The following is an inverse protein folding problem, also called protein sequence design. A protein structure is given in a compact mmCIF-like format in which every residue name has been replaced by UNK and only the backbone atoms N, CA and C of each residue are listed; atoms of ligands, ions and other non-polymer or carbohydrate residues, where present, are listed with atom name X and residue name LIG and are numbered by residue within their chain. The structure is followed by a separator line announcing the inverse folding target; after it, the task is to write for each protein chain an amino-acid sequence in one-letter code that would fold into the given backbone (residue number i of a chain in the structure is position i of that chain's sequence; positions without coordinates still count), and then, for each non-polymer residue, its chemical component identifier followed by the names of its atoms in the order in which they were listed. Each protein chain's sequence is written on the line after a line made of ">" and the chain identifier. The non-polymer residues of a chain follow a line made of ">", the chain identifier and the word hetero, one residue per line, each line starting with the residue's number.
data_IF_247488349499
#
_entry.id   IF_247488349499
#
_cell.length_a   1.000
_cell.length_b   1.000
_cell.length_c   1.000
_cell.angle_alpha   90.00
_cell.angle_beta   90.00
_cell.angle_gamma   90.00
#
_symmetry.space_group_name_H-M   'P 1'
#
loop_
_entity.id
_entity.type
_entity.pdbx_description
1 polymer ?
#
# COMPACT_ATOMS: atom_id res chain seq x y z
N UNK A 1 -3.78 4.77 20.94
CA UNK A 1 -3.66 5.66 19.77
C UNK A 1 -3.06 5.05 18.31
N UNK A 2 -3.72 4.59 17.60
CA UNK A 2 -2.87 4.41 16.31
C UNK A 2 -1.94 5.45 15.68
N UNK A 3 -0.81 4.89 15.65
CA UNK A 3 -0.05 5.54 14.73
C UNK A 3 -0.46 6.37 13.49
N UNK A 4 -0.20 7.64 13.15
CA UNK A 4 -0.36 8.54 12.35
C UNK A 4 0.33 7.95 10.72
N UNK A 5 1.26 6.85 10.89
CA UNK A 5 1.67 6.40 9.44
C UNK A 5 2.02 5.14 10.12
N UNK A 6 2.58 4.18 9.02
CA UNK A 6 3.16 2.65 9.19
C UNK A 6 4.13 2.08 8.26
N UNK A 7 4.99 1.98 8.67
CA UNK A 7 6.00 0.95 8.00
C UNK A 7 5.41 -0.98 7.95
N UNK A 8 4.85 -0.76 6.77
CA UNK A 8 4.09 -1.75 6.23
C UNK A 8 4.71 -3.23 5.51
N UNK A 9 4.86 -4.37 6.53
CA UNK A 9 5.10 -5.36 5.03
C UNK A 9 3.71 -5.91 4.28
N UNK A 10 4.47 -6.25 3.26
CA UNK A 10 3.44 -6.38 1.67
C UNK A 10 3.64 -7.30 1.83
N UNK A 11 3.94 -8.83 2.37
CA UNK A 11 3.54 -10.31 2.57
C UNK A 11 2.24 -9.96 2.92
N UNK A 12 1.48 -10.56 2.57
CA UNK A 12 -0.23 -10.83 3.75
C UNK A 12 -0.60 -12.21 3.97
N UNK A 13 -0.50 -12.50 5.05
CA UNK A 13 -0.83 -13.78 5.86
C UNK A 13 -2.22 -14.12 5.72
N UNK A 14 -2.71 -15.00 5.61
CA UNK A 14 -4.24 -15.51 5.11
C UNK A 14 -4.93 -16.28 6.24
N UNK A 15 -5.47 -15.93 6.95
CA UNK A 15 -5.93 -17.40 8.32
C UNK A 15 -7.30 -17.49 8.04
N UNK A 16 -8.03 -18.75 8.25
CA UNK A 16 -9.33 -19.32 8.17
C UNK A 16 -10.16 -18.27 9.00
N UNK A 17 -11.36 -17.94 8.68
CA UNK A 17 -12.64 -17.43 9.13
C UNK A 17 -13.32 -18.60 10.22
N UNK A 18 -12.68 -18.33 11.45
CA UNK A 18 -13.62 -19.19 12.53
C UNK A 18 -15.17 -19.27 12.40
N UNK A 19 -15.73 -20.92 12.60
CA UNK A 19 -16.98 -21.03 11.72
C UNK A 19 -17.98 -21.08 11.17
N UNK A 20 -17.49 -20.83 9.97
CA UNK A 20 -17.83 -21.22 8.61
C UNK A 20 -17.96 -22.25 7.64
N UNK A 21 -19.56 -22.58 8.58
CA UNK A 21 -20.31 -23.67 7.90
C UNK A 21 -20.58 -23.27 6.37
N UNK A 22 -20.63 -24.23 5.08
CA UNK A 22 -20.59 -24.26 4.17
C UNK A 22 -22.09 -23.48 3.83
N UNK A 23 -22.24 -22.27 3.96
CA UNK A 23 -23.42 -21.60 3.32
C UNK A 23 -23.45 -21.22 1.56
N UNK A 24 -24.35 -22.14 1.29
CA UNK A 24 -24.65 -21.92 -0.41
C UNK A 24 -25.24 -20.17 -0.22
N UNK A 25 -24.11 -19.49 -0.42
CA UNK A 25 -24.21 -18.40 -1.03
C UNK A 25 -24.43 -18.60 -2.62
N UNK A 26 -25.40 -18.05 -3.35
CA UNK A 26 -25.86 -17.98 -4.86
C UNK A 26 -25.87 -16.61 -4.91
N UNK A 27 -24.88 -16.23 -5.64
CA UNK A 27 -25.10 -14.65 -6.39
C UNK A 27 -23.30 -14.03 -5.90
N UNK A 28 -22.08 -14.63 -6.28
CA UNK A 28 -21.12 -13.93 -7.07
C UNK A 28 -21.34 -12.66 -8.59
N UNK A 29 -20.79 -12.14 -8.46
CA UNK A 29 -20.33 -11.98 -10.11
C UNK A 29 -19.36 -12.62 -10.39
N UNK A 30 -19.46 -13.08 -11.36
CA UNK A 30 -19.13 -14.26 -12.44
C UNK A 30 -17.42 -13.65 -12.39
N UNK A 31 -16.88 -12.44 -12.04
CA UNK A 31 -15.44 -12.12 -12.26
C UNK A 31 -15.25 -12.06 -11.13
N UNK A 32 -15.54 -12.27 -10.32
CA UNK A 32 -15.13 -11.87 -8.82
C UNK A 32 -14.98 -13.99 -7.71
N UNK A 33 -13.76 -14.13 -7.52
CA UNK A 33 -13.82 -15.06 -6.98
C UNK A 33 -14.64 -15.65 -5.90
N UNK A 34 -15.17 -17.10 -5.55
CA UNK A 34 -16.24 -17.11 -4.51
C UNK A 34 -16.04 -17.08 -3.15
N UNK A 35 -16.35 -16.45 -2.05
CA UNK A 35 -15.92 -16.04 -1.32
C UNK A 35 -14.98 -14.64 -0.77
N UNK A 36 -14.99 -13.86 -1.62
CA UNK A 36 -13.82 -13.14 -1.49
C UNK A 36 -14.69 -11.72 -1.05
N UNK A 37 -16.17 -11.71 -1.29
CA UNK A 37 -17.11 -10.45 -0.41
C UNK A 37 -17.05 -10.71 1.32
N UNK A 38 -16.86 -11.91 1.54
CA UNK A 38 -16.69 -12.39 3.04
C UNK A 38 -15.04 -11.96 3.55
N UNK A 39 -14.56 -11.67 2.94
CA UNK A 39 -12.93 -11.87 3.32
C UNK A 39 -13.13 -10.31 4.22
N UNK A 40 -12.52 -10.14 5.35
CA UNK A 40 -11.65 -9.18 6.66
C UNK A 40 -10.97 -8.88 6.89
N UNK A 41 -11.07 -7.99 6.92
CA UNK A 41 -9.37 -7.17 7.72
C UNK A 41 -9.12 -7.31 8.45
N UNK A 42 -7.99 -7.97 9.08
CA UNK A 42 -7.09 -7.72 10.22
C UNK A 42 -6.35 -6.77 10.71
N UNK A 43 -5.71 -5.68 10.34
CA UNK A 43 -4.73 -5.09 10.85
C UNK A 43 -3.78 -5.08 11.93
N UNK A 44 -2.55 -5.54 11.98
CA UNK A 44 -1.76 -5.35 13.24
C UNK A 44 -0.34 -4.63 13.33
N UNK A 45 -1.28 -3.31 13.77
CA UNK A 45 -0.65 -1.81 13.72
C UNK A 45 0.40 -1.88 14.64
N UNK A 46 1.88 -1.37 14.29
CA UNK A 46 3.18 -1.14 14.98
C UNK A 46 3.38 0.34 14.68
N UNK A 47 3.98 0.79 15.85
CA UNK A 47 4.92 1.87 15.71
C UNK A 47 6.27 2.45 15.68
N UNK A 48 6.21 2.68 14.04
CA UNK A 48 7.72 2.49 13.10
C UNK A 48 9.01 2.39 14.53
N UNK A 49 9.68 1.90 15.12
CA UNK A 49 10.47 1.06 13.58
C UNK A 49 9.76 -0.63 13.47
N UNK A 50 8.62 -0.86 14.55
CA UNK A 50 7.71 -2.00 14.36
C UNK A 50 7.51 -2.08 12.88
N UNK A 51 7.36 -3.81 12.34
CA UNK A 51 6.60 -3.54 11.04
C UNK A 51 5.29 -3.81 11.65
N UNK A 52 4.67 -3.41 10.87
CA UNK A 52 2.54 -3.48 10.89
C UNK A 52 2.38 -4.58 10.00
N UNK A 53 1.70 -5.66 10.31
CA UNK A 53 1.26 -6.96 9.06
C UNK A 53 -0.63 -6.62 8.83
N UNK A 54 -0.65 -6.86 7.64
CA UNK A 54 -2.16 -7.15 7.15
C UNK A 54 -2.91 -7.74 6.60
N UNK A 55 -2.77 -9.04 7.82
CA UNK A 55 -3.92 -10.32 7.64
C UNK A 55 -5.39 -10.68 6.86
N UNK A 56 -5.44 -10.81 6.54
CA UNK A 56 -6.69 -10.99 5.87
C UNK A 56 -7.06 -12.76 6.46
N UNK A 57 -8.28 -12.21 6.99
CA UNK A 57 -9.29 -13.77 7.62
C UNK A 57 -9.78 -13.93 6.04
N UNK A 58 -9.76 -14.90 5.70
CA UNK A 58 -10.68 -15.75 4.42
C UNK A 58 -11.55 -16.94 4.84
N UNK A 59 -12.79 -17.11 4.18
CA UNK A 59 -13.72 -17.97 3.96
C UNK A 59 -13.15 -19.34 3.31
N UNK A 60 -13.38 -20.48 3.82
CA UNK A 60 -12.83 -21.84 3.40
C UNK A 60 -13.23 -21.92 1.72
N UNK A 61 -14.49 -21.06 1.28
CA UNK A 61 -14.40 -20.54 0.06
C UNK A 61 -13.52 -20.17 -0.53
N UNK A 62 -13.29 -18.98 -0.20
CA UNK A 62 -12.40 -18.04 -0.89
C UNK A 62 -10.85 -18.29 -0.94
N UNK A 63 -10.04 -19.51 0.13
CA UNK A 63 -9.01 -19.96 -0.30
C UNK A 63 -9.04 -21.18 -0.97
N UNK A 64 -10.18 -22.01 -1.45
CA UNK A 64 -10.04 -22.87 -2.06
C UNK A 64 -9.92 -22.41 -3.72
N UNK A 65 -10.19 -20.46 -4.04
CA UNK A 65 -9.96 -20.27 -5.09
C UNK A 65 -8.59 -19.48 -5.25
N UNK A 66 -8.32 -18.73 -3.82
CA UNK A 66 -7.16 -17.65 -3.72
C UNK A 66 -6.10 -18.05 -2.89
N UNK A 67 -5.11 -18.48 -3.31
CA UNK A 67 -4.03 -18.90 -2.40
C UNK A 67 -2.34 -17.78 -2.29
N UNK A 68 -2.72 -16.62 -2.88
CA UNK A 68 -1.76 -15.86 -2.50
C UNK A 68 -2.47 -14.16 -2.23
N UNK A 69 -1.97 -13.11 -1.08
CA UNK A 69 -2.25 -11.97 -1.59
C UNK A 69 -0.98 -11.11 -1.16
N UNK A 70 -0.51 -10.09 -1.61
CA UNK A 70 0.27 -8.94 -1.50
C UNK A 70 -0.47 -7.98 -1.35
N UNK A 71 0.27 -6.85 -0.40
CA UNK A 71 0.01 -5.30 -0.58
C UNK A 71 0.82 -4.48 -2.35
N UNK A 72 -0.03 -4.80 -2.97
CA UNK A 72 0.48 -3.67 -3.96
C UNK A 72 0.57 -2.31 -4.10
N UNK A 73 -0.16 -1.39 -3.68
CA UNK A 73 -0.05 0.25 -3.16
C UNK A 73 -0.85 0.61 -2.28
N UNK A 74 -0.99 1.67 -1.68
CA UNK A 74 -1.88 2.39 -0.50
C UNK A 74 -1.51 3.84 -0.91
N UNK A 75 -2.81 4.77 -0.41
CA UNK A 75 -2.93 5.82 -0.68
C UNK A 75 -4.06 6.65 0.43
N UNK A 76 -3.84 7.62 1.32
CA UNK A 76 -4.33 8.01 2.30
C UNK A 76 -5.08 6.60 3.41
N UNK A 77 -6.46 6.70 3.48
CA UNK A 77 -7.05 6.00 4.20
C UNK A 77 -7.28 4.51 3.05
N UNK A 78 -6.47 4.21 2.21
CA UNK A 78 -6.47 3.09 1.51
C UNK A 78 -5.56 1.99 1.46
N UNK A 79 -6.07 0.60 1.46
CA UNK A 79 -4.74 -0.18 1.33
C UNK A 79 -5.19 -1.07 -0.15
N UNK A 80 -4.62 -1.42 -0.79
CA UNK A 80 -4.79 -1.92 -1.64
C UNK A 80 -3.87 -3.45 -1.47
N UNK A 81 -4.78 -4.71 -1.89
CA UNK A 81 -4.37 -6.03 -1.64
C UNK A 81 -4.54 -6.60 -3.08
N UNK A 82 -3.12 -7.21 -4.50
CA UNK A 82 -3.89 -8.17 -4.91
C UNK A 82 -4.19 -9.42 -4.32
N UNK A 83 -5.18 -10.29 -4.95
CA UNK A 83 -4.81 -11.65 -4.60
C UNK A 83 -4.90 -12.51 -5.42
N UNK A 84 -4.45 -13.69 -5.30
CA UNK A 84 -4.51 -14.45 -6.63
C UNK A 84 -2.66 -14.64 -7.00
N UNK A 85 -2.53 -14.92 -8.42
CA UNK A 85 -0.85 -15.09 -8.91
C UNK A 85 -0.63 -13.62 -9.26
N UNK A 86 0.53 -12.86 -9.16
CA UNK A 86 0.42 -11.40 -9.28
C UNK A 86 0.94 -11.21 -11.09
N UNK A 87 0.10 -12.21 -11.75
CA UNK A 87 0.55 -11.78 -13.52
C UNK A 87 -0.56 -12.01 -13.95
N UNK A 88 -1.24 -10.35 -14.80
CA UNK A 88 -1.96 -10.89 -15.70
C UNK A 88 -2.15 -11.64 -17.11
N UNK A 89 -1.89 -12.64 -16.85
CA UNK A 89 -1.49 -13.79 -17.87
C UNK A 89 -2.01 -14.98 -17.50
N UNK A 90 -1.51 -15.22 -16.11
CA UNK A 90 -2.38 -16.23 -15.28
C UNK A 90 -3.80 -16.62 -15.20
N UNK A 91 -4.35 -16.63 -15.55
CA UNK A 91 -6.11 -17.29 -15.57
C UNK A 91 -6.36 -18.50 -14.18
N UNK A 92 -5.66 -17.93 -13.20
CA UNK A 92 -6.10 -18.01 -11.81
C UNK A 92 -7.09 -16.66 -11.00
N UNK A 93 -7.86 -17.83 -10.34
CA UNK A 93 -9.00 -16.39 -10.06
C UNK A 93 -8.36 -15.65 -8.83
N UNK A 94 -8.85 -14.59 -9.31
CA UNK A 94 -8.19 -13.19 -8.17
C UNK A 94 -9.08 -12.33 -7.80
N UNK A 95 -8.69 -10.84 -7.53
CA UNK A 95 -9.51 -9.98 -7.64
C UNK A 95 -8.38 -8.95 -6.91
N UNK A 96 -8.61 -7.33 -7.24
CA UNK A 96 -8.18 -6.71 -6.21
C UNK A 96 -9.11 -6.76 -4.69
N UNK A 97 -8.56 -6.30 -3.43
CA UNK A 97 -9.40 -6.04 -2.36
C UNK A 97 -8.80 -4.27 -1.79
N UNK A 98 -9.93 -3.76 -2.08
CA UNK A 98 -9.89 -2.55 -1.47
C UNK A 98 -9.88 -2.25 0.07
N UNK A 99 -9.13 -1.86 0.92
CA UNK A 99 -9.24 -1.74 2.26
C UNK A 99 -9.65 -0.01 2.23
N UNK A 100 -10.58 0.46 3.17
CA UNK A 100 -10.85 1.62 3.32
C UNK A 100 -10.40 1.35 5.01
N UNK A 101 -9.70 2.07 5.77
CA UNK A 101 -9.30 2.10 6.91
C UNK A 101 -10.66 3.55 8.17
N UNK A 102 -11.42 4.05 7.37
CA UNK A 102 -12.01 5.02 7.63
C UNK A 102 -13.34 4.38 7.91
N UNK A 103 -13.93 3.12 7.05
CA UNK A 103 -15.19 2.55 7.09
C UNK A 103 -14.52 0.83 7.46
N UNK A 104 -13.24 0.70 7.89
CA UNK A 104 -13.27 -0.49 7.84
C UNK A 104 -13.94 -1.89 7.22
N UNK A 105 -13.33 -1.50 5.97
CA UNK A 105 -14.52 -2.26 5.11
C UNK A 105 -13.29 -2.53 3.84
N UNK A 106 -13.74 -3.43 3.31
CA UNK A 106 -13.35 -4.01 2.24
C UNK A 106 -13.95 -4.20 0.60
N UNK A 107 -13.90 -3.44 -0.08
CA UNK A 107 -13.96 -3.66 -1.56
C UNK A 107 -13.73 -4.62 -2.46
N UNK A 108 -13.96 -6.03 -2.73
CA UNK A 108 -13.37 -6.70 -4.40
C UNK A 108 -13.81 -5.92 -5.22
N UNK A 109 -12.69 -5.93 -6.18
CA UNK A 109 -12.72 -5.15 -7.48
C UNK A 109 -12.82 -6.16 -8.58
N UNK A 110 -13.06 -6.97 -9.86
CA UNK A 110 -12.72 -7.83 -10.40
C UNK A 110 -11.04 -7.30 -11.55
N UNK A 111 -10.43 -8.58 -11.50
CA UNK A 111 -8.76 -8.12 -11.84
C UNK A 111 -9.59 -7.48 -13.39
N UNK A 112 -8.25 -6.46 -13.80
CA UNK A 112 -8.26 -6.11 -15.45
C UNK A 112 -8.95 -7.00 -16.08
N UNK A 113 -10.00 -7.04 -17.09
CA UNK A 113 -10.53 -7.89 -18.28
C UNK A 113 -9.29 -7.98 -18.86
N UNK A 114 -8.75 -8.89 -19.17
CA UNK A 114 -7.36 -9.55 -19.61
C UNK A 114 -7.71 -10.25 -21.69
N UNK A 115 -7.18 -9.46 -22.57
CA UNK A 115 -6.59 -9.81 -23.66
C UNK A 115 -5.12 -11.24 -23.70
N UNK A 116 -5.15 -11.83 -24.72
CA UNK A 116 -3.94 -12.53 -24.34
C UNK A 116 -2.52 -11.83 -25.19
N UNK A 117 -2.75 -10.73 -25.24
CA UNK A 117 -1.84 -9.70 -25.64
C UNK A 117 -0.69 -8.36 -24.50
N UNK A 118 -1.28 -8.57 -23.21
CA UNK A 118 -0.57 -7.50 -22.60
C UNK A 118 0.50 -8.18 -21.62
N UNK A 119 1.60 -7.12 -21.56
CA UNK A 119 2.07 -7.42 -20.33
C UNK A 119 2.12 -6.81 -19.08
N UNK A 120 2.87 -7.23 -17.95
CA UNK A 120 2.71 -6.46 -16.70
C UNK A 120 3.66 -5.36 -16.90
N UNK A 121 4.13 -4.18 -16.40
CA UNK A 121 4.95 -2.97 -16.56
C UNK A 121 5.89 -3.50 -15.40
N UNK A 122 5.95 -4.44 -14.43
CA UNK A 122 6.27 -4.54 -13.04
C UNK A 122 5.42 -4.08 -11.95
N UNK A 123 5.28 -3.66 -10.89
CA UNK A 123 4.41 -2.81 -10.34
C UNK A 123 3.53 -2.15 -10.76
N UNK A 124 2.64 -2.80 -11.22
CA UNK A 124 1.41 -1.90 -12.19
C UNK A 124 0.22 -0.95 -11.80
N UNK A 125 -0.34 -1.77 -10.26
CA UNK A 125 -1.16 -1.06 -9.83
C UNK A 125 -1.20 0.23 -8.86
N UNK A 126 -1.75 0.81 -8.70
CA UNK A 126 -2.00 2.22 -8.18
C UNK A 126 -3.13 3.15 -8.10
N UNK A 127 -3.19 4.02 -6.61
CA UNK A 127 -4.85 3.84 -6.03
C UNK A 127 -4.74 5.35 -5.53
N UNK A 128 -5.89 6.29 -6.34
CA UNK A 128 -5.75 7.34 -5.58
C UNK A 128 -7.07 7.77 -4.68
N UNK A 129 -7.13 8.04 -3.38
CA UNK A 129 -7.94 8.00 -2.72
C UNK A 129 -8.57 9.95 -2.67
N UNK A 130 -10.02 10.21 -3.11
CA UNK A 130 -10.64 11.72 -3.08
C UNK A 130 -11.35 11.71 -1.93
N UNK A 131 -10.78 10.63 -0.69
CA UNK A 131 -11.30 11.24 0.99
C UNK A 131 -11.10 12.11 1.57
N UNK A 132 -11.64 13.61 1.35
CA UNK A 132 -11.40 14.80 2.36
C UNK A 132 -12.63 14.96 2.39
N UNK A 133 -13.90 14.79 2.14
CA UNK A 133 -14.79 15.38 1.93
C UNK A 133 -16.14 14.29 2.20
N UNK A 134 -16.45 13.34 2.74
CA UNK A 134 -16.99 12.26 2.94
C UNK A 134 -17.74 11.48 1.61
N UNK A 135 -16.97 11.44 1.00
CA UNK A 135 -16.78 10.83 -0.28
C UNK A 135 -16.00 9.52 -0.02
N UNK A 136 -16.11 8.19 -0.22
CA UNK A 136 -15.93 7.32 -0.27
C UNK A 136 -14.74 6.54 -1.80
N UNK A 137 -15.00 7.68 -2.36
CA UNK A 137 -14.28 7.90 -3.87
C UNK A 137 -12.88 7.43 -4.25
N UNK A 138 -12.70 6.33 -4.98
CA UNK A 138 -11.20 5.69 -4.78
C UNK A 138 -11.51 5.99 -6.96
N UNK A 139 -10.21 6.06 -7.41
CA UNK A 139 -9.67 4.99 -8.20
C UNK A 139 -8.69 4.25 -8.24
N UNK A 140 -9.03 2.92 -9.08
CA UNK A 140 -7.85 2.02 -8.96
C UNK A 140 -7.12 1.94 -10.44
N UNK A 141 -6.22 1.84 -10.73
CA UNK A 141 -5.50 2.13 -12.07
C UNK A 141 -4.55 0.91 -12.34
N UNK A 142 -4.62 0.39 -13.47
CA UNK A 142 -3.21 -0.52 -13.81
C UNK A 142 -2.63 0.08 -15.20
N UNK A 143 -1.57 0.01 -15.27
CA UNK A 143 -0.85 0.49 -16.33
C UNK A 143 0.03 -0.75 -17.12
N UNK A 144 -0.46 -1.18 -18.16
CA UNK A 144 -0.19 -2.75 -18.80
C UNK A 144 0.67 -2.22 -20.27
N UNK A 145 1.63 -2.97 -20.76
CA UNK A 145 2.53 -3.04 -21.43
C UNK A 145 1.52 -3.29 -23.28
N UNK A 146 1.47 -3.01 -24.04
CA UNK A 146 0.84 -3.60 -25.27
C UNK A 146 1.96 -4.52 -26.26
N UNK A 147 2.00 -5.37 -26.14
CA UNK A 147 3.01 -6.42 -27.41
C UNK A 147 4.03 -6.12 -27.54
N UNK A 148 5.14 -6.82 -26.59
CA UNK A 148 6.47 -6.72 -26.01
C UNK A 148 7.41 -6.97 -27.71
N UNK A 149 6.80 -7.68 -28.50
CA UNK A 149 7.44 -8.05 -30.00
C UNK A 149 7.59 -6.90 -30.69
N UNK A 150 7.50 -5.94 -30.11
CA UNK A 150 7.95 -4.28 -30.39
C UNK A 150 8.46 -3.34 -29.02
N UNK A 151 9.45 -3.10 -29.38
CA UNK A 151 9.47 -1.66 -28.52
C UNK A 151 8.30 -0.55 -28.51
N UNK A 152 7.73 -0.94 -27.06
CA UNK A 152 6.09 -0.31 -26.68
C UNK A 152 6.31 1.65 -26.93
N UNK A 153 5.85 1.37 -28.04
CA UNK A 153 5.24 3.14 -28.03
C UNK A 153 3.92 2.59 -27.73
N UNK A 154 3.04 2.10 -27.08
CA UNK A 154 1.82 2.15 -27.05
C UNK A 154 1.30 1.72 -25.51
N UNK A 155 0.71 1.77 -24.24
CA UNK A 155 0.67 1.12 -23.18
C UNK A 155 -0.81 1.36 -23.43
N UNK A 156 -1.34 0.38 -22.40
CA UNK A 156 -2.62 0.52 -21.78
C UNK A 156 -2.95 1.01 -20.55
N UNK A 157 -3.50 1.66 -20.31
CA UNK A 157 -3.85 2.18 -18.74
C UNK A 157 -5.67 1.74 -18.39
N UNK A 158 -5.60 1.26 -17.88
CA UNK A 158 -7.00 0.90 -17.23
C UNK A 158 -6.81 1.35 -16.09
N UNK A 159 -8.41 2.01 -15.63
CA UNK A 159 -9.15 2.39 -14.47
C UNK A 159 -10.37 2.14 -14.21
N UNK A 160 -10.47 1.61 -12.97
CA UNK A 160 -11.53 1.42 -12.14
C UNK A 160 -12.03 2.55 -11.32
N UNK A 161 -13.07 3.32 -11.36
CA UNK A 161 -13.72 4.23 -10.98
C UNK A 161 -15.33 3.66 -9.77
N UNK A 162 -14.87 3.55 -8.72
CA UNK A 162 -15.42 3.40 -7.36
C UNK A 162 -17.16 3.91 -7.27
N UNK A 163 -16.84 5.22 -7.50
CA UNK A 163 -18.52 6.02 -8.09
C UNK A 163 -18.42 7.30 -9.09
N UNK A 164 -19.68 6.98 -9.21
CA UNK A 164 -20.37 7.89 -10.39
C UNK A 164 -19.80 9.71 -10.31
N UNK A 165 -19.65 9.97 -9.26
CA UNK A 165 -19.70 11.11 -8.40
C UNK A 165 -18.25 11.42 -9.06
N UNK A 166 -17.24 10.90 -9.12
CA UNK A 166 -16.18 10.92 -9.70
C UNK A 166 -15.76 10.81 -10.64
N UNK A 167 -16.46 9.86 -11.24
CA UNK A 167 -16.48 9.49 -12.66
C UNK A 167 -16.16 10.54 -13.82
N UNK A 168 -15.53 11.09 -14.79
CA UNK A 168 -15.58 11.87 -15.67
C UNK A 168 -16.56 11.97 -16.57
N UNK A 169 -17.33 12.61 -17.50
CA UNK A 169 -18.25 12.57 -18.27
C UNK A 169 -17.79 11.76 -19.70
N UNK A 170 -18.56 11.15 -19.80
CA UNK A 170 -18.41 9.72 -20.75
C UNK A 170 -17.54 8.38 -20.64
N UNK A 171 -17.52 8.17 -18.86
CA UNK A 171 -17.14 6.56 -18.52
C UNK A 171 -18.01 6.43 -17.47
N UNK A 172 -18.07 4.99 -17.41
CA UNK A 172 -18.90 4.15 -16.71
C UNK A 172 -18.09 3.80 -15.09
N UNK A 173 -19.25 4.27 -13.92
CA UNK A 173 -18.48 3.70 -12.44
C UNK A 173 -18.68 2.20 -12.15
N UNK A 174 -17.40 1.23 -11.56
CA UNK A 174 -18.00 0.13 -11.10
C UNK A 174 -17.52 -0.95 -12.15
N UNK A 175 -16.65 -0.45 -13.20
CA UNK A 175 -16.06 -1.02 -14.96
C UNK A 175 -15.19 -0.67 -15.22
N UNK A 176 -13.94 -1.49 -15.38
CA UNK A 176 -12.70 -1.26 -16.59
C UNK A 176 -12.73 -0.67 -17.09
N UNK A 177 -11.93 0.58 -17.28
CA UNK A 177 -11.71 1.42 -18.28
C UNK A 177 -10.88 1.40 -19.03
N UNK A 178 -10.62 0.66 -20.14
CA UNK A 178 -9.32 0.86 -20.84
C UNK A 178 -9.15 1.59 -21.96
N UNK A 179 -8.10 2.52 -21.82
CA UNK A 179 -7.74 3.86 -22.18
C UNK A 179 -6.37 3.24 -23.04
N UNK A 180 -5.97 3.70 -24.63
CA UNK A 180 -5.23 3.44 -25.18
C UNK A 180 -3.99 4.80 -25.06
N UNK A 181 -2.51 4.86 -24.63
CA UNK A 181 -2.18 6.08 -24.04
C UNK A 181 -0.46 5.65 -24.82
N UNK A 182 -0.17 6.77 -24.92
CA UNK A 182 1.03 6.74 -25.55
C UNK A 182 2.15 7.27 -24.65
N UNK A 183 3.63 6.22 -24.76
CA UNK A 183 4.23 6.70 -23.37
C UNK A 183 5.26 7.70 -23.59
N UNK A 184 5.55 8.28 -22.82
CA UNK A 184 6.54 9.69 -22.92
C UNK A 184 8.09 8.83 -23.53
N UNK A 185 8.57 9.23 -25.05
CA UNK A 185 9.95 9.04 -25.32
C UNK A 185 11.35 8.92 -24.55
N UNK A 186 11.38 9.00 -23.29
CA UNK A 186 12.50 9.15 -22.60
C UNK A 186 12.15 7.54 -21.73
N UNK A 187 10.86 7.04 -21.84
CA UNK A 187 10.80 5.66 -21.15
C UNK A 187 10.73 4.63 -22.41
N UNK A 188 10.91 5.26 -23.85
CA UNK A 188 10.59 4.01 -24.63
C UNK A 188 12.27 3.94 -25.04
N UNK A 189 13.22 3.51 -24.15
CA UNK A 189 14.83 3.32 -25.45
C UNK A 189 14.86 2.05 -26.00
N UNK A 190 15.62 2.18 -27.04
CA UNK A 190 15.98 0.34 -27.58
C UNK A 190 16.63 -0.66 -26.80
N UNK A 191 17.32 0.02 -25.44
CA UNK A 191 18.17 -0.81 -24.63
C UNK A 191 17.82 -1.48 -23.39
N UNK A 192 16.11 -0.73 -23.05
CA UNK A 192 15.95 -0.71 -21.79
C UNK A 192 14.64 -0.99 -21.26
N UNK A 193 13.74 -1.88 -21.38
CA UNK A 193 12.51 -1.24 -20.90
C UNK A 193 11.76 -1.11 -19.51
N UNK A 194 11.11 -0.05 -19.51
CA UNK A 194 10.68 0.48 -17.79
C UNK A 194 9.98 -0.10 -17.17
N UNK A 195 10.64 -0.39 -16.00
CA UNK A 195 9.74 -1.46 -14.72
C UNK A 195 9.63 -0.91 -13.72
N UNK A 196 8.57 -0.36 -13.38
CA UNK A 196 8.23 -0.31 -12.20
C UNK A 196 8.20 -1.08 -11.12
N UNK A 197 9.38 -0.44 -9.82
CA UNK A 197 9.08 -1.30 -9.22
C UNK A 197 8.20 -0.94 -8.23
N UNK A 198 7.68 0.34 -8.00
CA UNK A 198 6.59 1.04 -6.94
C UNK A 198 5.56 2.22 -7.67
N UNK A 199 4.87 2.03 -7.20
CA UNK A 199 3.66 3.17 -7.53
C UNK A 199 3.16 3.66 -6.37
N UNK A 200 2.76 4.92 -6.43
CA UNK A 200 1.91 5.51 -5.38
C UNK A 200 1.13 6.62 -5.98
N UNK A 201 0.69 7.32 -5.14
CA UNK A 201 -0.43 8.31 -5.71
C UNK A 201 0.10 10.06 -5.12
N UNK A 202 0.05 11.17 -5.39
CA UNK A 202 0.69 12.45 -4.91
C UNK A 202 -1.02 13.12 -5.32
N UNK A 203 -0.92 14.36 -4.19
CA UNK A 203 -2.27 15.43 -5.01
C UNK A 203 -3.27 15.16 -4.99
N UNK A 204 -4.01 15.29 -5.62
CA UNK A 204 -5.66 15.12 -5.48
C UNK A 204 -6.09 14.48 -6.95
N UNK A 205 -4.97 14.15 -8.07
CA UNK A 205 -5.23 13.55 -9.11
C UNK A 205 -3.96 13.25 -9.63
N UNK A 206 -2.90 13.03 -9.33
CA UNK A 206 -1.58 12.27 -9.87
C UNK A 206 -1.20 10.92 -9.44
N UNK A 207 -1.30 9.98 -10.21
CA UNK A 207 -0.93 8.71 -9.83
C UNK A 207 0.85 8.48 -10.83
N UNK A 208 1.76 7.48 -9.76
CA UNK A 208 3.23 7.73 -10.43
C UNK A 208 3.31 5.83 -10.26
N UNK A 209 3.97 5.65 -11.33
CA UNK A 209 5.09 4.70 -11.67
C UNK A 209 6.28 4.90 -11.86
N UNK A 210 7.32 4.42 -10.87
CA UNK A 210 8.72 4.20 -10.41
C UNK A 210 9.63 3.51 -11.01
N UNK A 211 10.26 3.53 -11.46
CA UNK A 211 11.46 3.02 -11.97
C UNK A 211 12.45 3.15 -11.51
N UNK A 212 12.90 2.67 -10.42
CA UNK A 212 13.94 3.01 -9.72
C UNK A 212 15.31 3.30 -10.00
N UNK A 213 15.68 2.25 -11.63
CA UNK A 213 16.51 2.69 -12.51
C UNK A 213 16.73 3.98 -13.04
N UNK A 214 15.61 3.92 -14.08
CA UNK A 214 15.21 5.23 -14.58
C UNK A 214 14.48 6.58 -14.08
N UNK A 215 13.64 6.47 -13.55
CA UNK A 215 12.03 7.77 -13.25
C UNK A 215 11.14 7.12 -12.89
N UNK A 216 10.25 8.34 -12.87
CA UNK A 216 9.62 8.59 -12.49
C UNK A 216 8.26 8.76 -13.83
N UNK A 217 7.17 7.47 -13.80
CA UNK A 217 6.30 8.12 -14.70
C UNK A 217 4.81 9.01 -14.08
N UNK A 218 4.47 10.11 -14.52
CA UNK A 218 3.45 10.59 -13.75
C UNK A 218 2.22 10.74 -14.74
N UNK A 219 0.94 10.33 -14.58
CA UNK A 219 -0.11 10.32 -14.79
C UNK A 219 -1.47 11.09 -14.08
N UNK A 220 -1.79 12.12 -14.81
CA UNK A 220 -2.86 13.10 -13.98
C UNK A 220 -3.92 12.72 -15.02
N UNK A 221 -5.12 11.93 -13.64
CA UNK A 221 -6.22 11.45 -14.40
C UNK A 221 -7.07 12.65 -14.16
N UNK A 222 -7.42 14.13 -14.32
CA UNK A 222 -8.27 14.99 -14.28
C UNK A 222 -7.03 16.32 -14.22
N UNK A 223 -6.91 16.50 -15.56
CA UNK A 223 -5.73 17.54 -15.69
C UNK A 223 -6.88 19.09 -15.51
N UNK A 224 -6.86 19.84 -14.48
CA UNK A 224 -6.93 20.67 -13.86
C UNK A 224 -6.90 22.04 -15.39
N UNK A 225 -7.83 22.92 -15.62
CA UNK A 225 -7.42 23.64 -16.54
C UNK A 225 -7.25 24.92 -15.93
N UNK A 226 -7.04 25.06 -14.57
CA UNK A 226 -6.04 26.55 -14.12
C UNK A 226 -5.04 25.66 -13.30
N UNK A 227 -4.57 24.48 -13.37
CA UNK A 227 -3.28 24.15 -12.57
C UNK A 227 -1.61 24.69 -13.29
N UNK A 228 -0.59 25.24 -12.99
CA UNK A 228 0.26 26.11 -13.45
C UNK A 228 1.47 25.11 -14.42
N UNK A 229 0.84 23.89 -14.60
CA UNK A 229 1.76 22.55 -14.86
C UNK A 229 1.75 22.53 -16.26
N UNK A 230 0.36 23.48 -17.03
CA UNK A 230 0.09 23.15 -18.35
C UNK A 230 0.65 24.95 -19.13
N UNK A 231 1.88 24.60 -20.04
CA UNK A 231 1.85 25.84 -20.51
C UNK A 231 0.61 26.22 -21.50
N UNK A 232 0.05 27.29 -21.77
CA UNK A 232 -1.29 27.83 -22.26
C UNK A 232 -0.85 27.21 -23.68
N UNK A 233 0.08 26.77 -24.05
CA UNK A 233 0.35 26.52 -25.33
C UNK A 233 0.26 25.08 -26.46
N UNK A 234 -0.18 24.24 -25.55
CA UNK A 234 -0.67 23.25 -26.53
C UNK A 234 -1.91 22.81 -26.09
N UNK A 235 -2.84 22.05 -26.81
CA UNK A 235 -4.25 22.30 -27.13
C UNK A 235 -4.34 20.92 -26.57
N UNK A 236 -3.37 19.93 -26.35
CA UNK A 236 -4.18 18.81 -25.56
C UNK A 236 -2.73 18.29 -25.10
N UNK A 237 -2.69 18.55 -23.76
CA UNK A 237 -1.25 17.75 -23.33
C UNK A 237 -1.06 16.75 -22.69
N UNK A 238 0.01 15.78 -22.44
CA UNK A 238 -0.02 14.53 -22.91
C UNK A 238 -0.34 14.18 -21.89
N UNK A 239 -0.94 12.69 -21.33
CA UNK A 239 -1.38 12.61 -19.90
C UNK A 239 -0.52 11.83 -19.22
N UNK A 240 0.58 11.42 -19.75
CA UNK A 240 2.31 11.05 -18.98
C UNK A 240 2.99 12.07 -19.27
N UNK A 241 3.95 12.31 -18.44
CA UNK A 241 5.23 12.66 -18.16
C UNK A 241 6.16 11.89 -17.34
N UNK A 242 7.31 12.06 -18.06
CA UNK A 242 8.91 10.85 -17.55
C UNK A 242 9.69 12.30 -16.47
N UNK A 243 9.93 11.89 -15.71
CA UNK A 243 10.82 12.87 -14.62
C UNK A 243 11.79 11.35 -14.30
N UNK A 244 13.14 12.02 -14.99
CA UNK A 244 14.29 11.20 -14.64
C UNK A 244 14.62 11.33 -13.11
N UNK A 245 15.37 10.17 -12.66
CA UNK A 245 16.16 10.20 -11.36
C UNK A 245 17.06 11.24 -11.83
N UNK A 246 18.39 11.25 -10.21
CA UNK A 246 19.02 12.70 -10.32
C UNK A 246 20.46 11.95 -11.23
N UNK A 247 20.99 13.10 -11.88
CA UNK A 247 21.85 12.22 -12.62
C UNK A 247 23.17 11.72 -12.23
N UNK A 248 23.36 11.99 -10.73
CA UNK A 248 24.42 11.66 -9.77
C UNK A 248 24.16 10.30 -9.69
N UNK A 249 22.84 9.91 -9.39
CA UNK A 249 22.52 8.38 -9.18
C UNK A 249 22.26 7.46 -10.55
N UNK A 250 22.89 7.85 -11.69
CA UNK A 250 22.51 7.17 -12.73
C UNK A 250 23.43 5.81 -12.87
N UNK A 251 22.81 4.61 -12.87
CA UNK A 251 23.24 3.24 -13.10
C UNK A 251 23.54 3.22 -14.41
N UNK A 252 24.93 2.45 -14.58
CA UNK A 252 25.08 1.92 -16.20
C UNK A 252 24.96 0.46 -16.01
N UNK A 253 23.96 -0.23 -16.60
CA UNK A 253 23.73 -1.43 -16.40
C UNK A 253 23.73 -2.47 -17.81
N UNK A 254 24.28 -1.49 -18.57
CA UNK A 254 24.90 -2.43 -20.20
C UNK A 254 25.04 -3.99 -20.24
N UNK A 255 26.00 -3.92 -19.00
CA UNK A 255 26.90 -5.28 -18.68
C UNK A 255 26.47 -6.10 -17.74
N UNK A 256 25.23 -5.76 -16.99
CA UNK A 256 25.02 -6.59 -16.08
C UNK A 256 23.37 -6.97 -15.84
N UNK A 257 22.62 -8.03 -15.06
CA UNK A 257 21.29 -8.02 -15.20
C UNK A 257 21.17 -6.74 -14.31
N UNK A 258 19.77 -6.21 -14.10
CA UNK A 258 19.06 -5.40 -13.52
C UNK A 258 19.22 -5.93 -12.22
N UNK A 259 19.46 -5.35 -11.11
CA UNK A 259 19.76 -5.26 -9.78
C UNK A 259 17.82 -5.20 -9.02
N UNK A 260 17.81 -6.21 -7.80
CA UNK A 260 16.55 -5.51 -7.48
C UNK A 260 16.43 -4.23 -6.53
N UNK A 261 16.21 -3.41 -7.62
CA UNK A 261 16.54 -1.71 -7.24
C UNK A 261 15.90 -1.65 -5.79
N UNK A 262 14.88 -2.11 -5.24
CA UNK A 262 13.88 -1.62 -3.97
C UNK A 262 15.19 -2.12 -2.57
N UNK A 263 16.18 -3.11 -2.81
CA UNK A 263 17.14 -3.06 -2.07
C UNK A 263 17.71 -2.28 -1.37
N UNK A 264 18.02 -1.13 -2.45
CA UNK A 264 18.68 0.38 -2.30
C UNK A 264 18.12 1.14 -2.38
N UNK A 265 16.94 1.50 -3.17
CA UNK A 265 16.61 3.00 -3.56
C UNK A 265 15.18 2.94 -2.99
N UNK A 266 14.61 3.71 -2.74
CA UNK A 266 12.83 4.26 -2.74
C UNK A 266 12.32 5.40 -3.20
N UNK A 267 10.94 5.50 -3.87
CA UNK A 267 10.88 6.73 -3.70
C UNK A 267 9.25 6.98 -3.02
N UNK A 268 9.09 7.90 -2.39
CA UNK A 268 7.52 8.16 -1.89
C UNK A 268 7.68 9.68 -2.44
N UNK A 269 6.53 10.06 -1.86
CA UNK A 269 5.75 11.06 -1.82
C UNK A 269 5.40 11.57 -0.50
N UNK A 270 6.54 12.46 0.57
CA UNK A 270 6.71 12.68 1.92
C UNK A 270 6.78 14.34 2.45
N UNK A 271 6.22 14.38 3.01
CA UNK A 271 6.15 16.19 3.71
C UNK A 271 5.82 16.81 2.30
N UNK A 272 4.88 16.76 0.99
CA UNK A 272 4.25 17.54 0.14
C UNK A 272 5.32 17.53 -0.61
N UNK A 273 6.13 16.91 -1.24
CA UNK A 273 7.11 16.65 -2.47
C UNK A 273 7.59 15.13 -2.18
N UNK A 274 7.70 14.63 -3.44
CA UNK A 274 8.39 13.44 -4.27
C UNK A 274 10.02 13.45 -3.63
N UNK A 275 10.04 12.28 -3.23
CA UNK A 275 11.76 12.32 -2.42
C UNK A 275 12.20 11.00 -3.13
N UNK A 276 13.21 10.87 -3.41
CA UNK A 276 14.19 10.22 -3.54
C UNK A 276 15.21 9.48 -2.71
N UNK A 277 15.33 7.99 -2.29
CA UNK A 277 16.41 8.01 -1.45
C UNK A 277 17.24 6.86 -2.54
N UNK A 278 18.73 6.91 -1.97
CA UNK A 278 19.61 6.10 -2.38
C UNK A 278 20.86 5.72 -1.94
N UNK A 279 21.32 4.45 -1.72
CA UNK A 279 22.50 4.02 -1.09
C UNK A 279 23.42 4.01 -2.54
N UNK A 280 24.36 4.67 -2.07
CA UNK A 280 25.57 5.16 -2.91
C UNK A 280 26.83 3.89 -2.79
N UNK A 281 27.08 3.43 -3.54
CA UNK A 281 27.98 2.46 -3.27
C UNK A 281 27.78 0.84 -3.20
N UNK A 282 26.04 0.90 -3.08
CA UNK A 282 25.65 -0.34 -3.20
C UNK A 282 25.85 -1.51 -3.84
N UNK A 283 25.97 -1.44 -5.70
CA UNK A 283 25.69 -1.84 -6.32
C UNK A 283 27.27 -1.68 -7.41
N UNK A 284 28.38 -0.79 -6.63
CA UNK A 284 29.65 -0.59 -7.09
C UNK A 284 30.46 -1.25 -6.50
N UNK A 285 30.60 -2.20 -5.84
CA UNK A 285 31.74 -3.05 -4.84
C UNK A 285 32.47 -1.98 -3.80
N UNK A 286 31.79 -1.06 -3.61
CA UNK A 286 32.54 0.07 -2.34
C UNK A 286 32.43 -0.96 -1.12
N UNK A 287 33.38 -0.53 -0.09
CA UNK A 287 33.47 -0.71 1.26
C UNK A 287 32.26 -0.54 1.53
N UNK A 288 32.06 -1.20 2.99
CA UNK A 288 30.82 -0.21 3.35
C UNK A 288 31.13 0.78 4.31
N UNK A 289 32.60 0.95 4.73
CA UNK A 289 32.52 2.47 5.44
C UNK A 289 32.70 3.36 4.38
N UNK A 290 32.63 3.03 3.10
CA UNK A 290 32.53 4.17 2.20
C UNK A 290 30.74 4.67 1.33
N UNK A 291 29.94 3.98 2.04
CA UNK A 291 29.06 4.00 1.27
C UNK A 291 27.99 4.95 2.22
N UNK A 292 26.87 5.96 1.45
CA UNK A 292 26.07 5.87 1.90
C UNK A 292 24.82 6.36 1.65
N UNK A 293 23.49 6.89 2.44
CA UNK A 293 22.42 7.08 2.28
C UNK A 293 22.97 8.81 1.93
N UNK A 294 21.70 9.02 0.79
CA UNK A 294 21.44 10.17 0.14
C UNK A 294 20.15 10.40 -0.44
N UNK A 295 19.68 11.78 0.27
CA UNK A 295 18.01 11.75 -0.01
C UNK A 295 18.04 13.22 -1.39
N UNK A 296 17.05 12.98 -1.77
CA UNK A 296 16.95 14.09 -2.71
C UNK A 296 15.24 14.33 -2.85
N UNK A 297 15.11 15.89 -3.25
CA UNK A 297 13.78 16.46 -3.04
C UNK A 297 13.78 17.14 -4.47
N UNK A 298 12.47 16.70 -4.75
CA UNK A 298 11.68 17.11 -6.22
C UNK A 298 10.77 18.53 -5.82
N UNK A 299 11.31 19.54 -6.58
CA UNK A 299 11.34 20.45 -7.00
C UNK A 299 9.42 20.97 -6.95
N UNK A 300 8.35 21.32 -6.44
CA UNK A 300 7.15 21.02 -6.93
C UNK A 300 6.46 21.54 -8.33
N UNK A 301 7.31 22.18 -9.00
CA UNK A 301 7.32 21.77 -10.42
C UNK A 301 7.84 21.06 -11.35
N UNK A 302 8.23 19.82 -10.66
CA UNK A 302 8.66 18.73 -11.04
C UNK A 302 10.17 18.97 -11.82
N UNK A 303 10.67 19.89 -12.06
CA UNK A 303 11.45 20.09 -13.11
C UNK A 303 13.06 19.72 -12.80
N UNK A 304 13.25 20.02 -11.41
CA UNK A 304 14.52 19.51 -10.88
C UNK A 304 14.28 19.07 -9.42
N UNK A 305 15.85 18.47 -9.39
CA UNK A 305 16.08 17.65 -8.19
C UNK A 305 16.94 18.08 -7.47
N UNK A 306 16.66 18.36 -6.16
CA UNK A 306 17.56 18.81 -5.18
C UNK A 306 18.22 17.87 -4.31
N UNK A 307 19.76 18.16 -4.13
CA UNK A 307 20.21 17.04 -3.10
C UNK A 307 19.92 17.67 -1.78
N UNK A 308 19.65 16.57 -1.10
CA UNK A 308 19.15 16.54 0.77
C UNK A 308 20.35 15.92 1.41
N UNK A 309 19.81 15.80 2.64
CA UNK A 309 20.90 15.18 3.86
C UNK A 309 21.41 13.62 3.13
N UNK A 310 23.07 13.76 3.87
CA UNK A 310 23.72 12.76 3.65
C UNK A 310 24.30 12.40 4.70
N UNK A 311 23.96 10.55 4.91
CA UNK A 311 24.24 10.03 6.01
C UNK A 311 25.50 8.99 5.29
N UNK A 312 26.24 8.61 6.08
CA UNK A 312 27.64 7.73 5.97
C UNK A 312 27.29 6.69 6.51
N UNK A 313 27.45 5.05 6.14
CA UNK A 313 27.42 4.30 7.17
C UNK A 313 28.26 3.91 8.51
N UNK A 314 29.45 4.49 8.12
CA UNK A 314 30.41 4.83 9.62
C UNK A 314 29.89 5.77 10.92
N UNK A 315 28.54 6.81 10.18
CA UNK A 315 28.34 8.11 10.98
C UNK A 315 27.12 7.46 11.72
N UNK A 316 26.81 6.34 11.07
CA UNK A 316 25.17 5.52 11.77
C UNK A 316 26.06 4.14 12.97
N UNK A 317 26.92 4.11 12.14
CA UNK A 317 27.63 2.70 13.22
C UNK A 317 28.16 3.35 14.40
N UNK A 318 28.69 4.33 14.76
CA UNK A 318 29.02 5.46 15.54
C UNK A 318 28.13 6.09 16.64
N UNK A 319 26.72 5.87 16.21
CA UNK A 319 25.75 6.24 16.99
C UNK A 319 25.95 5.85 18.35
N UNK A 320 25.86 6.51 19.05
CA UNK A 320 25.62 6.11 20.65
C UNK A 320 23.99 4.65 20.88
N UNK A 321 23.17 4.94 19.96
CA UNK A 321 22.09 3.56 20.06
C UNK A 321 22.54 2.04 19.07
N UNK A 322 23.30 2.73 18.75
CA UNK A 322 24.11 1.95 17.31
C UNK A 322 25.02 0.67 18.71
N UNK A 323 25.95 1.36 18.81
CA UNK A 323 27.39 0.75 19.84
C UNK A 323 25.92 0.24 21.12
N UNK A 324 25.25 1.02 21.62
CA UNK A 324 24.81 0.77 22.65
C UNK A 324 23.75 -0.92 22.57
N UNK A 325 23.44 -1.27 21.63
CA UNK A 325 22.74 -2.05 21.68
C UNK A 325 23.39 -3.34 21.02
N UNK A 326 24.94 -2.98 20.52
CA UNK A 326 25.86 -4.23 20.27
C UNK A 326 25.79 -4.43 19.07
N UNK A 327 25.04 -4.06 18.27
CA UNK A 327 24.92 -4.25 16.69
C UNK A 327 25.95 -4.41 16.23
N UNK A 328 26.26 -5.39 14.78
CA UNK A 328 27.46 -5.72 14.35
C UNK A 328 27.49 -4.48 12.89
N UNK A 329 29.10 -3.98 12.37
CA UNK A 329 28.72 -2.99 11.33
C UNK A 329 28.30 -3.75 10.53
N UNK A 330 26.79 -3.57 10.27
CA UNK A 330 26.14 -4.16 9.25
C UNK A 330 25.65 -3.45 7.65
N UNK A 331 25.75 -3.82 6.58
CA UNK A 331 25.11 -3.09 5.46
C UNK A 331 23.58 -3.01 5.40
N UNK A 332 23.18 -1.58 5.64
CA UNK A 332 21.55 -1.71 5.26
C UNK A 332 20.65 -1.92 4.18
N UNK A 333 19.69 -2.37 3.93
CA UNK A 333 19.10 -2.81 3.06
C UNK A 333 17.69 -2.32 3.14
N UNK A 334 16.87 -2.13 1.90
CA UNK A 334 15.46 -1.74 1.93
C UNK A 334 15.12 -0.33 2.53
N UNK A 335 16.03 0.35 2.12
CA UNK A 335 15.82 1.60 2.36
C UNK A 335 14.29 2.67 2.20
N UNK A 336 13.57 2.78 3.48
CA UNK A 336 12.41 3.12 3.22
C UNK A 336 12.23 5.08 3.93
N UNK A 337 11.88 5.70 3.00
CA UNK A 337 11.46 6.99 3.14
C UNK A 337 10.25 7.08 4.44
N UNK A 338 10.53 8.07 5.21
CA UNK A 338 9.49 8.73 6.24
C UNK A 338 8.58 9.44 5.79
N UNK A 339 7.11 9.31 5.59
CA UNK A 339 5.58 9.53 5.19
C UNK A 339 5.30 11.10 5.91
N UNK A 340 5.90 11.35 7.19
CA UNK A 340 5.54 12.33 7.83
C UNK A 340 6.78 13.43 8.53
N UNK A 341 7.81 12.32 8.43
CA UNK A 341 9.56 12.85 8.68
C UNK A 341 10.39 13.76 7.42
N UNK A 342 10.81 14.77 7.23
CA UNK A 342 11.40 14.98 5.72
C UNK A 342 12.59 14.59 5.84
N UNK A 343 13.75 14.47 6.64
CA UNK A 343 14.41 13.74 7.26
C UNK A 343 14.74 12.35 7.82
N UNK A 344 13.84 11.44 7.98
CA UNK A 344 13.88 10.47 8.74
C UNK A 344 13.78 8.99 7.22
N UNK A 345 14.62 8.54 7.84
CA UNK A 345 14.73 6.82 6.94
C UNK A 345 14.92 5.54 7.75
N UNK A 346 14.41 4.85 7.08
CA UNK A 346 14.34 3.39 7.84
C UNK A 346 15.00 2.46 6.99
N UNK A 347 15.93 1.49 7.45
CA UNK A 347 16.53 0.64 7.08
C UNK A 347 16.30 -0.81 7.79
N UNK A 348 16.58 -2.00 7.12
CA UNK A 348 16.59 -2.99 7.65
C UNK A 348 18.24 -3.60 7.64
N UNK A 349 18.95 -4.24 8.03
CA UNK A 349 20.39 -4.72 8.63
C UNK A 349 20.06 -6.10 9.13
N UNK A 350 20.89 -7.11 8.26
CA UNK A 350 20.64 -8.43 8.62
C UNK A 350 22.44 -9.13 9.21
N UNK A 351 21.63 -9.32 10.61
CA UNK A 351 22.70 -10.38 10.86
C UNK A 351 23.04 -11.66 10.57
N UNK A 352 23.78 -12.28 9.50
CA UNK A 352 23.65 -13.79 9.09
C UNK A 352 24.98 -14.61 8.86
N UNK A 353 24.49 -15.75 9.64
CA UNK A 353 25.50 -16.53 8.67
C UNK A 353 25.75 -17.43 7.41
N UNK A 354 26.25 -17.66 6.80
CA UNK A 354 26.66 -18.35 5.36
C UNK A 354 26.43 -20.40 6.47
N UNK A 355 25.57 -20.72 6.14
CA UNK A 355 25.33 -22.27 6.37
C UNK A 355 26.14 -22.95 5.08
N UNK A 356 26.73 -23.45 5.10
CA UNK A 356 27.69 -24.22 4.13
C UNK A 356 26.68 -25.89 4.55
N UNK A 357 26.32 -26.33 3.41
CA UNK A 357 26.22 -27.69 3.53
C UNK A 357 27.46 -28.69 3.25
N UNK A 358 27.55 -29.47 3.63
CA UNK A 358 28.06 -30.73 3.68
C UNK A 358 27.83 -31.54 2.08
N UNK A 359 27.82 -30.92 0.71
CA UNK A 359 27.65 -31.76 -0.21
C UNK A 359 27.20 -30.62 -1.51
N UNK A 360 27.69 -29.97 -1.88
CA UNK A 360 28.33 -28.79 -2.53
C UNK A 360 27.21 -27.75 -3.52
N UNK A 361 25.93 -28.42 -2.90
CA UNK A 361 24.91 -27.60 -3.78
C UNK A 361 23.86 -26.53 -2.83
N UNK A 362 24.43 -25.40 -3.16
CA UNK A 362 23.70 -24.38 -2.22
C UNK A 362 24.06 -23.54 -1.02
N UNK A 363 24.64 -22.75 -0.76
CA UNK A 363 25.30 -22.11 0.65
C UNK A 363 23.46 -21.09 0.96
N UNK A 364 23.04 -22.01 2.25
CA UNK A 364 21.83 -21.23 2.69
C UNK A 364 22.31 -20.07 3.32
N UNK A 365 22.18 -18.92 3.35
CA UNK A 365 22.10 -17.83 3.86
C UNK A 365 20.88 -18.05 4.70
N UNK A 366 21.70 -17.78 6.55
CA UNK A 366 20.75 -18.37 7.87
C UNK A 366 21.00 -16.52 8.35
N UNK A 367 19.40 -15.88 8.61
CA UNK A 367 19.31 -14.80 9.38
C UNK A 367 19.33 -15.28 10.70
N UNK A 368 19.97 -14.70 11.42
CA UNK A 368 20.11 -14.94 12.75
C UNK A 368 19.12 -13.72 13.69
N UNK A 369 19.52 -12.89 12.92
CA UNK A 369 18.62 -11.54 13.55
C UNK A 369 18.38 -10.40 12.61
N UNK A 370 17.44 -9.78 12.34
CA UNK A 370 16.95 -8.50 11.73
C UNK A 370 17.01 -7.25 12.60
N UNK A 371 17.47 -6.30 11.87
CA UNK A 371 17.38 -4.85 13.07
C UNK A 371 16.87 -3.77 11.97
N UNK A 372 15.59 -3.26 12.25
CA UNK A 372 14.82 -2.40 11.96
C UNK A 372 14.98 -0.97 12.15
N UNK A 373 16.02 0.00 12.16
CA UNK A 373 16.72 1.19 12.54
C UNK A 373 15.69 2.18 11.51
N UNK A 374 15.32 3.53 12.27
CA UNK A 374 15.12 4.72 11.88
C UNK A 374 16.73 5.45 12.14
N UNK A 375 16.57 6.32 11.04
CA UNK A 375 17.94 7.07 11.32
C UNK A 375 17.23 8.59 10.93
N UNK A 376 17.82 9.49 11.58
CA UNK A 376 17.53 11.15 11.19
C UNK A 376 19.00 11.63 10.22
N UNK A 377 18.48 11.69 9.26
CA UNK A 377 19.30 11.86 7.96
C UNK A 377 20.18 12.99 8.21
N UNK A 378 19.88 13.95 9.00
CA UNK A 378 20.40 15.76 9.07
C UNK A 378 21.21 15.89 10.01
N UNK A 379 20.77 14.45 11.37
CA UNK A 379 21.75 14.98 12.32
C UNK A 379 22.42 13.41 12.41
N UNK A 380 22.43 12.74 11.43
CA UNK A 380 22.91 11.46 11.20
C UNK A 380 23.58 10.71 12.50
N UNK A 381 22.10 10.10 12.80
CA UNK A 381 21.82 9.54 14.15
C UNK A 381 20.77 8.45 14.00
N UNK A 382 21.17 7.58 14.83
CA UNK A 382 19.87 6.44 15.05
C UNK A 382 18.91 6.60 15.92
N UNK A 383 17.91 7.12 15.62
CA UNK A 383 16.48 7.53 16.00
C UNK A 383 16.12 6.25 17.24
N UNK A 384 16.02 5.21 16.42
CA UNK A 384 15.47 4.01 17.09
C UNK A 384 15.92 2.93 16.46
N UNK A 385 16.09 1.69 17.11
CA UNK A 385 16.42 0.09 16.63
C UNK A 385 15.48 -1.14 17.64
N UNK A 386 14.79 -1.55 16.49
CA UNK A 386 14.32 -2.79 16.64
C UNK A 386 14.37 -3.91 16.57
N UNK A 387 14.75 -4.57 17.20
CA UNK A 387 15.48 -5.97 16.38
C UNK A 387 14.47 -7.14 17.00
N UNK A 388 14.55 -7.95 15.66
CA UNK A 388 13.58 -9.26 15.13
C UNK A 388 14.54 -10.17 15.25
N UNK A 389 14.13 -11.08 16.07
CA UNK A 389 14.93 -12.69 15.89
C UNK A 389 14.04 -14.19 15.18
N UNK A 390 14.41 -14.27 13.65
CA UNK A 390 13.55 -14.86 13.23
C UNK A 390 13.32 -16.78 13.70
N UNK A 391 11.79 -17.38 13.99
CA UNK A 391 11.85 -18.30 14.47
C UNK A 391 12.14 -19.64 13.66
N UNK A 392 11.77 -19.22 12.50
CA UNK A 392 11.54 -20.05 11.26
C UNK A 392 12.68 -19.07 9.97
N UNK A 393 12.90 -19.72 8.95
CA UNK A 393 13.79 -19.69 7.42
C UNK A 393 12.54 -18.26 7.23
N UNK A 394 13.54 -17.08 7.03
CA UNK A 394 12.66 -15.52 6.62
C UNK A 394 13.23 -15.14 5.76
N UNK A 395 12.80 -14.34 5.07
CA UNK A 395 13.05 -13.56 3.64
C UNK A 395 14.33 -12.43 3.97
N UNK A 396 15.34 -12.78 3.51
CA UNK A 396 16.62 -11.67 3.92
C UNK A 396 16.45 -10.48 2.79
N UNK A 397 15.03 -10.42 2.49
CA UNK A 397 15.46 -8.78 1.55
C UNK A 397 13.58 -8.99 1.99
N UNK A 398 13.35 -7.85 2.77
CA UNK A 398 11.77 -7.92 3.44
C UNK A 398 11.08 -6.87 2.33
N UNK A 399 9.76 -6.93 1.73
CA UNK A 399 9.11 -5.89 1.00
C UNK A 399 8.53 -5.02 1.75
N UNK A 400 8.46 -3.96 1.72
CA UNK A 400 8.23 -2.76 2.69
C UNK A 400 7.62 -1.60 2.32
N UNK A 401 6.86 -1.03 2.86
CA UNK A 401 6.23 0.18 2.48
C UNK A 401 5.71 0.98 3.21
N UNK A 402 6.12 2.42 3.35
CA UNK A 402 5.74 3.19 3.82
C UNK A 402 4.08 3.77 3.58
N UNK A 403 3.21 3.96 4.43
CA UNK A 403 1.37 4.32 4.05
C UNK A 403 0.94 4.77 5.78
N UNK A 404 0.34 5.82 5.47
CA UNK A 404 -0.88 6.65 6.26
C UNK A 404 -2.07 6.17 6.95
N UNK A 405 -2.67 4.94 6.73
CA UNK A 405 -4.00 4.39 6.64
C UNK A 405 -3.79 4.74 8.08
N UNK A 406 -2.91 4.32 8.83
CA UNK A 406 -3.01 4.16 10.59
C UNK A 406 -3.56 5.78 10.96
N UNK A 407 -3.42 6.67 10.57
CA UNK A 407 -3.95 7.76 10.82
C UNK A 407 -5.49 7.80 10.95
N UNK A 408 -5.93 7.09 9.95
CA UNK A 408 -7.29 6.99 9.74
C UNK A 408 -8.03 6.00 10.95
N UNK A 409 -7.86 5.08 11.04
CA UNK A 409 -8.01 4.19 11.78
C UNK A 409 -8.82 4.43 13.33
N UNK A 410 -8.57 5.38 13.44
CA UNK A 410 -9.17 6.22 14.89
C UNK A 410 -10.50 7.14 14.18
N UNK A 411 -10.42 7.64 13.33
CA UNK A 411 -11.39 8.44 12.59
C UNK A 411 -12.84 7.07 12.25
N UNK A 412 -12.60 6.13 12.23
CA UNK A 412 -13.84 5.05 12.26
C UNK A 412 -14.12 4.74 13.41
N UNK A 413 -13.32 4.81 14.41
CA UNK A 413 -13.92 4.57 16.02
C UNK A 413 -14.80 5.61 16.45
N UNK A 414 -14.47 7.03 16.24
CA UNK A 414 -15.73 8.17 16.56
C UNK A 414 -16.53 8.30 15.57
N UNK A 415 -16.65 7.78 14.36
CA UNK A 415 -17.95 7.34 13.04
C UNK A 415 -18.78 5.84 13.75
N UNK A 416 -18.04 5.26 14.37
CA UNK A 416 -18.77 3.88 14.55
C UNK A 416 -19.61 4.10 16.01
N UNK A 417 -19.03 5.20 17.27
CA UNK A 417 -19.88 5.77 18.35
C UNK A 417 -20.63 6.35 17.48
N UNK A 418 -20.71 7.50 16.60
CA UNK A 418 -21.97 8.29 16.23
C UNK A 418 -23.08 7.71 15.86
N UNK A 419 -22.83 6.81 15.31
CA UNK A 419 -23.26 6.19 14.09
C UNK A 419 -24.10 4.99 15.41
N UNK A 420 -23.90 4.85 16.55
CA UNK A 420 -24.11 3.52 17.91
C UNK A 420 -25.17 4.36 18.23
N UNK A 421 -24.75 5.67 18.33
CA UNK A 421 -25.35 6.97 19.59
C UNK A 421 -26.74 6.87 18.88
N UNK A 422 -26.82 7.25 17.35
CA UNK A 422 -27.65 7.69 16.61
C UNK A 422 -28.81 6.50 16.01
N UNK A 423 -28.07 5.80 16.00
CA UNK A 423 -28.96 4.30 15.97
C UNK A 423 -29.68 3.63 17.29
N UNK A 424 -29.02 4.42 18.58
CA UNK A 424 -29.81 4.06 19.97
C UNK A 424 -31.09 5.16 20.41
N UNK A 425 -30.67 6.45 19.61
CA UNK A 425 -31.61 7.26 19.75
C UNK A 425 -32.64 6.82 18.66
N UNK A 426 -32.66 6.52 17.30
CA UNK A 426 -33.48 6.35 16.34
C UNK A 426 -34.38 5.19 17.14
N UNK A 427 -33.93 3.68 18.10
CA UNK A 427 -34.44 2.89 18.72
C UNK A 427 -35.31 3.17 20.09
N UNK A 428 -34.41 4.18 21.02
CA UNK A 428 -35.22 4.81 21.41
C UNK A 428 -36.44 5.70 21.29
N UNK A 429 -36.18 6.41 20.43
CA UNK A 429 -37.67 7.01 19.78
C UNK A 429 -38.78 6.89 19.55
N UNK A 430 -37.74 5.26 18.69
CA UNK A 430 -39.27 4.50 17.97
C UNK A 430 -39.73 3.53 19.02
N UNK A 431 -39.22 3.20 20.11
CA UNK A 431 -39.52 2.63 21.19
C UNK A 431 -40.69 3.27 21.66
N UNK A 432 -40.18 4.70 22.23
CA UNK A 432 -41.15 5.66 22.99
C UNK A 432 -42.54 6.04 22.04
N UNK A 433 -42.53 6.49 20.86
CA UNK A 433 -43.80 6.32 19.77
C UNK A 433 -44.38 5.41 19.92
N UNK A 434 -43.68 4.05 20.30
CA UNK A 434 -45.15 2.80 20.38
C UNK A 434 -45.36 2.76 21.76
N UNK A 435 -44.47 3.12 22.64
CA UNK A 435 -45.47 3.20 23.63
C UNK A 435 -46.34 4.47 23.80
N UNK A 436 -46.21 5.69 23.10
CA UNK A 436 -47.01 6.51 23.29
C UNK A 436 -48.41 6.26 22.70
N UNK A 437 -48.15 5.83 21.39
CA UNK A 437 -49.62 4.76 21.07
C UNK A 437 -50.38 3.86 21.48
N UNK A 438 -49.58 2.84 22.00
CA UNK A 438 -50.09 2.00 23.10
C UNK A 438 -50.94 2.51 24.03
N UNK A 439 -50.33 3.57 24.73
CA UNK A 439 -51.28 4.48 26.21
C UNK A 439 -52.32 5.43 25.31
N UNK A 440 -52.44 5.70 24.10
CA UNK A 440 -53.44 6.66 23.71
C UNK A 440 -54.36 5.44 22.94
N UNK A 441 -54.08 4.59 22.77
CA UNK A 441 -55.39 3.40 22.62
C UNK A 441 -55.92 3.00 23.31
N UNK A 442 -56.81 3.87 24.22
CA UNK A 442 -57.33 3.10 25.13
C UNK A 442 -58.89 2.11 24.79
N UNK A 443 -57.99 0.49 24.27
CA UNK A 443 -58.65 -0.58 24.28
C UNK A 443 -58.45 -1.38 25.11
N UNK A 444 -59.29 -1.67 25.99
CA UNK A 444 -58.99 -2.58 27.49
C UNK A 444 -60.02 -3.88 27.32
N UNK A 445 -58.88 -4.60 26.39
CA UNK A 445 -58.67 -6.69 26.06
C UNK A 445 -57.62 -6.34 25.33
N UNK A 446 -56.54 -6.35 25.63
CA UNK A 446 -55.53 -7.92 25.52
C UNK A 446 -54.29 -7.83 26.89
N UNK A 447 -54.41 -7.86 28.03
CA UNK A 447 -53.83 -8.28 28.93
C UNK A 447 -53.33 -9.55 28.87
N UNK A 448 -52.18 -10.34 28.58
CA UNK A 448 -51.90 -11.39 28.16
C UNK A 448 -51.90 -12.08 26.81
N UNK A 449 -50.36 -11.63 26.62
CA UNK A 449 -49.52 -12.77 26.09
C UNK A 449 -48.26 -12.00 25.32
N UNK A 450 -47.34 -12.46 25.57
CA UNK A 450 -46.01 -11.50 25.16
C UNK A 450 -45.07 -10.74 26.42
N UNK A 451 -45.60 -11.87 27.47
CA UNK A 451 -44.64 -12.05 28.80
C UNK A 451 -44.34 -13.51 28.77
N UNK A 452 -43.09 -13.78 27.90
CA UNK A 452 -42.09 -14.85 28.16
C UNK A 452 -41.40 -14.41 26.71
N UNK A 453 -39.99 -14.33 26.63
CA UNK A 453 -38.72 -14.50 26.10
C UNK A 453 -38.53 -12.95 25.41
N UNK A 454 -37.99 -11.98 26.92
CA UNK A 454 -36.34 -11.70 26.27
C UNK A 454 -35.79 -11.22 27.85
N UNK A 455 -35.00 -12.17 28.76
CA UNK A 455 -34.27 -11.86 29.32
C UNK A 455 -32.56 -12.70 28.10
N UNK A 456 -31.67 -11.54 28.64
CA UNK A 456 -30.47 -11.60 29.30
C UNK A 456 -30.42 -10.41 29.72
N UNK A 457 -30.07 -10.02 31.26
CA UNK A 457 -29.95 -9.25 31.72
C UNK A 457 -28.52 -8.61 31.48
N UNK A 458 -28.37 -7.45 31.49
CA UNK A 458 -26.81 -6.89 31.53
C UNK A 458 -26.40 -6.44 32.68
N UNK A 459 -25.37 -6.09 33.29
CA UNK A 459 -24.36 -5.67 34.17
C UNK A 459 -24.20 -7.10 35.40
N UNK A 460 -22.69 -6.59 35.54
CA UNK A 460 -21.92 -7.02 36.62
C UNK A 460 -20.89 -5.70 36.49
N UNK A 461 -21.61 -4.55 37.56
CA UNK A 461 -20.64 -3.46 38.01
C UNK A 461 -20.45 -3.43 39.38
N UNK A 462 -19.21 -3.19 40.01
CA UNK A 462 -19.17 -2.93 41.55
C UNK A 462 -20.09 -1.65 42.13
N UNK A 463 -20.85 -1.87 44.02
CA UNK A 463 -20.49 -0.66 44.44
C UNK A 463 -20.55 -1.39 46.03
N UNK A 464 -19.97 -1.42 47.33
CA UNK A 464 -19.59 -1.34 48.40
C UNK A 464 -20.78 -1.22 49.39
N UNK A 465 -21.16 -2.28 49.96
CA UNK A 465 -20.21 -1.37 51.67
C UNK A 465 -19.23 -2.27 52.54
#
# INVERSE_FOLDING_TARGET
>A
MAPAWVLLDRFVDMFPLDGDEESEDSGGEESIPAGMWSVKPNPQVADPPGISSFPLLISRKAMNQVRHAMVVCASKNLVVFLTGEYYPINYRPGCYLIYDAIHDSLTPVPHVPGPDSLLAIGSGTSVISFGGSGSNAFVLAELLMTDVRKFPEEAALFTWWSTAVVTPSGYTAADWMKEKVTLPPEVRTPTYFFVSDMAFSFGESCLCWVDLLMGILICDLVPSRDQPFLSKKEKDPPRFRSIPLPEECSIDISNRHRPIMSVFRSVSYAGGAIKFLTMEGYDEDWPAEEMKLTTWKLSPDLSEWKKGPVCALRDIWASDKYIAMGVPQLCPICPVLSVLDDDVVWVVMNDADLADHVEGVHSELKIKTQYFLSIDMRHKQVLSITQFHPQTLIDPVPNLMACEFGAYLERSKVRQVVYDTQHAYYYIYFHFKCTILLTQLHVPQFFNFWCLFLVPSPLYLMSKD
#
